data_IF_383959941277
#
_entry.id   IF_383959941277
#
_cell.length_a   1.000
_cell.length_b   1.000
_cell.length_c   1.000
_cell.angle_alpha   90.00
_cell.angle_beta   90.00
_cell.angle_gamma   90.00
#
_symmetry.space_group_name_H-M   'P 1'
#
loop_
_entity.id
_entity.type
_entity.pdbx_description
1 polymer ?
#
# COMPACT_ATOMS: atom_id res chain seq x y z
N UNK A 1 -23.82 -4.63 8.50
CA UNK A 1 -22.64 -5.51 7.48
C UNK A 1 -21.39 -5.26 7.61
N UNK A 2 -20.41 -6.48 8.43
CA UNK A 2 -18.86 -6.55 8.57
C UNK A 2 -18.23 -5.98 7.30
N UNK A 3 -17.43 -4.81 7.39
CA UNK A 3 -16.22 -4.42 6.23
C UNK A 3 -15.51 -5.58 6.02
N UNK A 4 -15.66 -6.33 5.74
CA UNK A 4 -14.48 -7.32 4.93
C UNK A 4 -13.47 -6.70 4.40
N UNK A 5 -12.34 -6.23 4.87
CA UNK A 5 -11.43 -5.90 4.10
C UNK A 5 -10.69 -7.21 3.71
N UNK A 6 -10.42 -7.20 2.34
CA UNK A 6 -9.49 -8.05 1.56
C UNK A 6 -9.05 -7.86 0.39
N UNK A 7 -8.04 -6.43 0.57
CA UNK A 7 -7.65 -5.95 -0.14
C UNK A 7 -5.91 -5.70 0.20
N UNK A 8 -5.02 -5.74 0.03
CA UNK A 8 -3.93 -4.79 -0.27
C UNK A 8 -3.49 -4.72 -1.37
N UNK A 9 -3.27 -3.63 -1.28
CA UNK A 9 -2.88 -2.07 -2.24
C UNK A 9 -1.30 -1.53 -2.54
N UNK A 10 -1.06 -1.40 -3.65
CA UNK A 10 -0.11 -0.89 -4.20
C UNK A 10 -0.73 0.32 -5.28
N UNK A 11 -0.13 1.70 -5.11
CA UNK A 11 -0.22 2.89 -5.85
C UNK A 11 1.37 3.48 -6.38
N UNK A 12 0.81 3.38 -7.70
CA UNK A 12 1.74 4.39 -8.14
C UNK A 12 2.15 4.37 -9.33
N UNK A 13 2.74 4.81 -10.43
CA UNK A 13 3.27 4.74 -12.00
C UNK A 13 3.63 3.58 -11.94
N UNK A 14 3.15 2.21 -12.55
CA UNK A 14 3.51 0.81 -12.86
C UNK A 14 4.50 0.97 -14.13
N UNK A 15 4.87 1.65 -15.07
CA UNK A 15 5.79 1.94 -15.88
C UNK A 15 7.11 2.12 -15.65
N UNK A 16 6.94 2.52 -14.60
CA UNK A 16 8.68 2.94 -13.14
C UNK A 16 9.01 1.50 -13.10
N UNK A 17 10.18 0.86 -13.36
CA UNK A 17 11.06 -0.13 -12.73
C UNK A 17 11.09 -0.62 -11.47
N UNK A 18 11.24 0.02 -10.24
CA UNK A 18 11.30 0.05 -9.04
C UNK A 18 9.76 -0.30 -8.78
N UNK A 19 8.82 0.35 -9.28
CA UNK A 19 7.25 0.22 -8.70
C UNK A 19 7.33 -1.14 -9.56
N UNK A 20 7.23 -1.44 -10.60
CA UNK A 20 6.86 -2.93 -11.29
C UNK A 20 7.33 -4.37 -10.45
N UNK A 21 8.74 -3.94 -10.39
CA UNK A 21 9.26 -5.09 -9.28
C UNK A 21 9.16 -5.15 -7.75
N UNK A 22 8.77 -4.26 -7.50
CA UNK A 22 7.71 -4.31 -5.88
C UNK A 22 6.37 -5.22 -6.20
N UNK A 23 5.61 -4.46 -7.05
CA UNK A 23 4.78 -5.00 -7.39
C UNK A 23 4.69 -6.81 -7.85
N UNK A 24 5.64 -7.25 -8.39
CA UNK A 24 6.14 -8.80 -9.37
C UNK A 24 6.45 -9.57 -7.81
N UNK A 25 7.26 -8.96 -7.23
CA UNK A 25 8.11 -9.51 -5.83
C UNK A 25 7.22 -10.08 -4.84
N UNK A 26 6.06 -8.43 -4.55
CA UNK A 26 5.02 -9.15 -3.99
C UNK A 26 4.32 -9.98 -4.08
N UNK A 27 3.75 -10.04 -5.32
CA UNK A 27 2.63 -11.08 -5.58
C UNK A 27 3.22 -12.78 -6.04
N UNK A 28 4.67 -12.55 -6.50
CA UNK A 28 5.59 -14.30 -6.20
C UNK A 28 5.74 -14.77 -5.05
N UNK A 29 5.86 -13.68 -4.28
CA UNK A 29 6.72 -14.28 -2.90
C UNK A 29 5.44 -13.91 -1.99
N UNK A 30 5.08 -12.77 -1.50
CA UNK A 30 4.70 -12.30 0.11
C UNK A 30 2.74 -12.99 -0.10
N UNK A 31 2.22 -13.02 -1.38
CA UNK A 31 0.80 -12.96 -1.42
C UNK A 31 0.77 -14.55 -1.63
N UNK A 32 1.82 -15.11 -1.84
CA UNK A 32 1.13 -16.47 -1.94
C UNK A 32 1.32 -17.40 -0.58
N UNK A 33 1.99 -17.16 0.09
CA UNK A 33 1.95 -17.02 1.42
C UNK A 33 1.28 -16.63 2.47
N UNK A 34 0.47 -15.43 2.06
CA UNK A 34 -0.57 -14.97 2.56
C UNK A 34 -1.83 -15.39 2.70
N UNK A 35 -2.12 -16.11 1.08
CA UNK A 35 -3.19 -16.26 0.66
C UNK A 35 -3.52 -18.10 1.32
N UNK A 36 -2.18 -18.89 1.52
CA UNK A 36 -2.26 -19.91 2.20
C UNK A 36 -3.30 -19.75 3.67
N UNK A 37 -2.88 -18.84 4.38
CA UNK A 37 -4.01 -19.09 5.67
C UNK A 37 -5.31 -17.41 5.22
N UNK A 38 -5.30 -17.02 3.96
CA UNK A 38 -6.23 -15.59 3.83
C UNK A 38 -6.69 -16.24 2.12
N UNK A 39 -7.12 -16.94 1.58
CA UNK A 39 -7.24 -17.04 0.20
C UNK A 39 -7.95 -16.17 -0.66
N UNK A 40 -8.87 -15.32 0.13
CA UNK A 40 -9.49 -14.57 -0.05
C UNK A 40 -8.84 -12.71 -0.41
N UNK A 41 -7.95 -13.10 0.15
CA UNK A 41 -7.13 -11.54 -0.28
C UNK A 41 -6.41 -11.76 -1.57
N UNK A 42 -6.87 -10.19 -2.01
CA UNK A 42 -6.47 -10.00 -3.48
C UNK A 42 -5.74 -8.69 -3.13
N UNK A 43 -4.03 -8.67 -4.16
CA UNK A 43 -3.50 -7.31 -4.31
C UNK A 43 -4.07 -6.79 -5.38
N UNK A 44 -4.00 -5.28 -5.02
CA UNK A 44 -5.12 -4.15 -6.25
C UNK A 44 -3.50 -3.66 -6.42
N UNK A 45 -3.59 -3.57 -7.94
CA UNK A 45 -2.39 -2.66 -7.97
C UNK A 45 -2.99 -1.25 -8.95
N UNK A 46 -2.69 0.16 -8.26
CA UNK A 46 -3.39 1.08 -9.23
C UNK A 46 -2.37 1.95 -9.84
N UNK A 47 -2.44 2.25 -10.78
CA UNK A 47 -1.84 3.35 -11.40
C UNK A 47 -1.59 2.99 -13.01
N UNK A 48 -0.73 3.88 -13.93
CA UNK A 48 -0.03 3.45 -15.24
C UNK A 48 0.39 1.94 -15.43
N UNK A 49 0.09 1.20 -16.03
CA UNK A 49 0.98 -0.18 -16.35
C UNK A 49 0.72 -0.02 -18.24
N UNK A 50 2.18 -0.81 -18.62
CA UNK A 50 1.98 -0.73 -20.32
C UNK A 50 1.37 -2.26 -20.08
N UNK A 51 1.18 -2.24 -21.39
CA UNK A 51 0.85 -3.48 -21.71
C UNK A 51 1.10 -5.23 -21.17
N UNK A 52 2.26 -5.02 -21.68
CA UNK A 52 3.31 -6.24 -21.35
C UNK A 52 2.97 -6.81 -19.98
N UNK A 53 3.77 -5.43 -19.14
CA UNK A 53 3.32 -5.45 -17.35
C UNK A 53 2.15 -5.92 -16.98
N UNK A 54 1.33 -5.64 -17.53
CA UNK A 54 -0.25 -6.34 -17.16
C UNK A 54 -0.34 -7.74 -17.17
N UNK A 55 -0.01 -8.25 -18.31
CA UNK A 55 0.05 -9.46 -18.94
C UNK A 55 0.89 -10.36 -17.97
N UNK A 56 2.01 -9.76 -17.65
CA UNK A 56 3.26 -10.74 -16.41
C UNK A 56 2.19 -10.75 -15.03
N UNK A 57 1.80 -9.83 -14.78
CA UNK A 57 1.73 -9.68 -13.33
C UNK A 57 0.10 -10.19 -13.26
N UNK A 58 -0.94 -10.26 -14.35
CA UNK A 58 -2.13 -10.81 -14.40
C UNK A 58 -1.54 -12.85 -14.37
N UNK A 59 -0.52 -12.96 -14.36
CA UNK A 59 -0.24 -14.80 -14.48
C UNK A 59 -0.42 -14.99 -12.73
N UNK A 60 -0.17 -13.86 -11.83
CA UNK A 60 -0.29 -14.31 -10.42
C UNK A 60 -1.68 -14.18 -10.28
N UNK A 61 -1.75 -14.92 -9.14
CA UNK A 61 -3.39 -15.51 -8.38
C UNK A 61 -3.51 -14.28 -7.78
N UNK A 62 -4.59 -13.85 -7.78
CA UNK A 62 -5.35 -13.16 -6.95
C UNK A 62 -4.50 -11.56 -7.09
N UNK A 63 -4.29 -10.92 -8.33
CA UNK A 63 -3.67 -10.35 -8.82
C UNK A 63 -4.62 -9.36 -9.14
N UNK A 64 -5.01 -8.05 -9.18
CA UNK A 64 -6.16 -7.38 -9.50
C UNK A 64 -5.33 -5.91 -10.31
N UNK A 65 -5.72 -5.34 -11.09
CA UNK A 65 -4.93 -4.67 -11.69
C UNK A 65 -5.88 -3.60 -12.55
N UNK A 66 -6.03 -2.28 -11.78
CA UNK A 66 -7.08 -1.12 -12.29
C UNK A 66 -6.28 -0.55 -13.33
N UNK A 67 -5.51 -0.07 -13.23
CA UNK A 67 -4.76 0.76 -14.20
C UNK A 67 -4.74 2.19 -13.59
N UNK A 68 -4.94 3.50 -14.61
CA UNK A 68 -5.25 4.57 -14.24
C UNK A 68 -6.65 4.69 -13.68
N UNK A 69 -7.09 5.53 -12.88
CA UNK A 69 -8.35 5.68 -11.91
C UNK A 69 -8.94 6.87 -11.55
N UNK A 70 -10.05 6.90 -12.17
CA UNK A 70 -10.23 8.77 -11.97
C UNK A 70 -10.87 8.76 -10.71
N UNK A 71 -11.26 7.84 -9.72
CA UNK A 71 -11.61 8.30 -8.38
C UNK A 71 -11.05 6.89 -7.71
N UNK A 72 -10.23 7.45 -7.03
CA UNK A 72 -9.26 6.66 -5.83
C UNK A 72 -9.83 6.02 -4.70
N UNK A 73 -10.66 7.10 -4.27
CA UNK A 73 -11.63 6.38 -2.91
C UNK A 73 -12.60 5.38 -3.29
N UNK A 74 -13.07 5.04 -3.93
CA UNK A 74 -13.58 4.51 -4.13
C UNK A 74 -12.80 2.70 -4.77
N UNK A 75 -11.69 2.49 -5.38
CA UNK A 75 -11.14 1.59 -5.09
C UNK A 75 -10.10 1.17 -3.28
N UNK A 76 -10.22 2.09 -3.15
CA UNK A 76 -9.38 1.87 -2.22
C UNK A 76 -9.98 1.92 -0.80
N UNK A 77 -11.82 1.61 -0.94
CA UNK A 77 -12.39 0.82 0.66
C UNK A 77 -12.39 -0.42 0.54
N UNK A 78 -12.21 -0.68 1.98
CA UNK A 78 -12.00 -2.59 1.96
C UNK A 78 -10.84 -2.49 2.35
N UNK A 79 -9.85 -1.48 2.54
CA UNK A 79 -8.62 -1.90 2.30
C UNK A 79 -7.80 -2.45 3.60
N UNK A 80 -7.06 -3.21 4.07
CA UNK A 80 -6.22 -4.00 4.96
C UNK A 80 -5.32 -2.81 5.30
N UNK A 81 -4.71 -3.06 4.22
CA UNK A 81 -2.73 -1.45 4.16
C UNK A 81 -2.45 -1.44 2.74
N UNK A 82 -1.92 -0.27 2.70
CA UNK A 82 -1.06 -0.07 1.10
C UNK A 82 0.01 -0.05 1.76
N UNK A 83 0.71 -0.96 0.28
CA UNK A 83 2.40 -0.99 0.59
C UNK A 83 3.03 -0.29 -0.42
N UNK A 84 4.75 0.50 0.29
CA UNK A 84 5.85 0.50 -0.45
C UNK A 84 6.58 0.21 0.01
N UNK A 85 7.05 -0.90 -0.98
CA UNK A 85 7.99 -2.24 -0.36
C UNK A 85 9.06 -2.10 -1.77
N UNK A 86 9.55 -0.45 -1.73
CA UNK A 86 11.00 -0.41 -2.58
C UNK A 86 11.95 -0.86 -2.18
N UNK A 87 12.58 -1.54 -2.65
CA UNK A 87 14.22 -2.35 -2.96
C UNK A 87 14.78 -1.06 -2.26
N UNK A 88 14.82 -0.04 -3.51
CA UNK A 88 15.10 1.09 -3.70
C UNK A 88 14.29 2.44 -3.85
N UNK A 89 14.50 3.00 -3.15
CA UNK A 89 13.95 4.76 -2.74
C UNK A 89 14.69 5.58 -2.93
N UNK A 90 14.29 6.55 -3.85
CA UNK A 90 15.20 7.79 -3.71
C UNK A 90 14.36 8.85 -3.03
N UNK A 91 14.12 9.11 -2.10
CA UNK A 91 13.49 10.38 -1.64
C UNK A 91 12.03 9.67 -1.01
N UNK A 92 10.78 10.95 -1.13
CA UNK A 92 9.92 11.00 -0.54
C UNK A 92 8.68 9.91 -1.04
N UNK A 93 8.14 8.84 -0.49
CA UNK A 93 7.32 7.79 -1.26
C UNK A 93 5.95 8.96 -1.36
N UNK A 94 5.43 9.35 -2.22
CA UNK A 94 3.80 10.32 -2.30
C UNK A 94 2.69 8.80 -1.89
N UNK A 95 3.20 8.00 -2.35
CA UNK A 95 1.98 6.62 -2.02
C UNK A 95 1.75 6.60 -0.74
N UNK A 96 2.70 6.65 0.25
CA UNK A 96 2.22 6.42 1.97
C UNK A 96 1.60 7.86 2.28
N UNK A 97 1.92 9.14 1.92
CA UNK A 97 0.66 10.34 2.00
C UNK A 97 -0.58 9.26 1.78
N UNK A 98 -1.11 9.25 0.15
CA UNK A 98 -1.97 9.09 -0.11
C UNK A 98 -2.50 7.54 1.01
N UNK A 99 -1.61 6.69 1.20
CA UNK A 99 -2.44 5.46 2.38
C UNK A 99 -3.06 6.21 3.41
N UNK A 100 -2.16 6.96 4.09
CA UNK A 100 -2.46 7.53 5.69
C UNK A 100 -3.38 8.56 5.52
N UNK A 101 -3.77 9.56 4.24
CA UNK A 101 -5.04 10.27 4.19
C UNK A 101 -6.10 9.54 3.87
N UNK A 102 -6.32 8.45 3.52
CA UNK A 102 -7.35 7.70 3.37
C UNK A 102 -7.70 7.01 4.78
N UNK A 103 -7.10 6.83 5.98
CA UNK A 103 -6.72 6.40 6.68
C UNK A 103 -6.51 4.92 6.94
N UNK A 104 -5.86 4.19 5.41
CA UNK A 104 -5.19 2.90 5.18
C UNK A 104 -4.16 2.64 5.92
N UNK A 105 -3.95 1.65 6.76
CA UNK A 105 -2.19 1.38 7.20
C UNK A 105 -1.32 1.42 5.85
N UNK A 106 -0.15 1.99 6.26
CA UNK A 106 0.40 1.92 5.23
C UNK A 106 1.91 0.88 6.18
N UNK A 107 2.12 -0.03 5.06
CA UNK A 107 3.61 -0.97 5.71
C UNK A 107 4.61 -0.49 4.24
N UNK A 108 5.98 0.26 4.97
CA UNK A 108 6.71 0.17 4.39
C UNK A 108 7.78 -0.42 4.63
N UNK A 109 9.20 -0.92 3.23
CA UNK A 109 10.34 -1.26 3.32
C UNK A 109 10.91 -0.05 4.29
N UNK A 110 12.05 -0.80 5.16
CA UNK A 110 13.35 -0.21 5.58
C UNK A 110 13.69 1.17 4.64
N UNK A 111 13.85 0.50 3.44
CA UNK A 111 14.17 1.41 2.98
C UNK A 111 13.24 2.54 1.95
N UNK A 112 12.25 2.50 2.11
CA UNK A 112 11.13 3.30 1.95
C UNK A 112 10.73 4.52 3.24
N UNK A 113 11.34 3.81 4.36
CA UNK A 113 10.81 4.02 5.64
C UNK A 113 12.11 5.23 6.28
N UNK A 114 13.44 5.03 5.56
CA UNK A 114 14.20 5.93 5.86
C UNK A 114 14.44 7.01 5.39
N UNK A 115 13.89 8.07 4.66
CA UNK A 115 13.25 8.63 3.78
C UNK A 115 12.07 9.42 3.94
N UNK A 116 11.31 8.74 5.31
CA UNK A 116 9.96 9.43 5.83
C UNK A 116 10.12 9.44 7.34
N UNK A 117 9.72 10.83 7.41
CA UNK A 117 9.51 11.11 8.60
C UNK A 117 8.23 10.77 9.50
N UNK A 118 8.21 9.88 9.53
CA UNK A 118 7.38 8.96 10.15
C UNK A 118 7.73 8.00 11.39
N UNK A 119 6.50 8.25 12.58
CA UNK A 119 6.79 7.02 13.64
C UNK A 119 6.27 5.66 13.49
N UNK A 120 7.06 4.87 13.41
CA UNK A 120 7.34 3.18 13.06
C UNK A 120 6.56 3.07 14.48
N UNK A 121 5.82 1.96 13.64
CA UNK A 121 4.59 1.23 14.69
C UNK A 121 3.54 2.29 15.49
N UNK A 122 3.43 3.29 15.50
CA UNK A 122 2.46 4.34 15.59
C UNK A 122 1.82 4.74 14.32
N UNK A 123 2.51 5.32 13.42
CA UNK A 123 2.25 6.06 12.35
C UNK A 123 2.16 5.02 10.98
N UNK A 124 3.21 3.94 10.76
CA UNK A 124 3.24 3.48 9.86
C UNK A 124 3.86 1.66 10.20
N UNK A 125 3.92 1.13 10.00
CA UNK A 125 4.47 -0.26 10.15
C UNK A 125 5.99 -0.56 8.72
N UNK A 126 6.34 -1.10 9.68
CA UNK A 126 8.05 -1.06 8.62
C UNK A 126 8.22 -2.53 8.80
N UNK A 127 8.68 -2.87 7.43
CA UNK A 127 9.80 -4.09 7.42
C UNK A 127 11.12 -4.41 6.79
N UNK A 128 11.39 -5.23 7.10
CA UNK A 128 13.34 -5.53 6.75
C UNK A 128 13.26 -7.03 5.96
N UNK A 129 12.60 -7.74 5.75
CA UNK A 129 12.34 -9.09 4.90
C UNK A 129 10.54 -9.18 4.84
N UNK A 130 10.62 -10.35 3.62
CA UNK A 130 9.19 -10.62 3.41
C UNK A 130 8.46 -11.61 4.86
N UNK A 131 9.10 -12.14 5.37
CA UNK A 131 9.01 -12.42 6.80
C UNK A 131 8.01 -11.44 7.83
N UNK A 132 8.56 -10.38 7.56
CA UNK A 132 7.94 -9.64 8.31
C UNK A 132 7.05 -8.62 7.81
N UNK A 133 7.09 -8.41 6.77
CA UNK A 133 6.19 -8.00 5.99
C UNK A 133 4.32 -8.77 5.95
N UNK A 134 4.66 -10.25 6.18
CA UNK A 134 3.60 -11.10 5.94
C UNK A 134 3.13 -11.18 7.25
N UNK A 135 4.09 -10.82 8.29
CA UNK A 135 3.82 -10.88 9.43
C UNK A 135 3.31 -8.93 10.18
N UNK A 136 2.94 -8.00 9.83
CA UNK A 136 2.28 -6.61 9.61
C UNK A 136 1.03 -7.41 8.97
N UNK A 137 1.29 -8.14 7.59
CA UNK A 137 -0.34 -8.01 7.46
C UNK A 137 -0.97 -8.81 8.11
N UNK A 138 -0.53 -9.83 8.98
CA UNK A 138 -1.59 -10.65 9.69
C UNK A 138 -1.72 -9.88 10.83
N UNK A 139 -1.06 -8.55 11.10
CA UNK A 139 -1.18 -8.46 12.32
C UNK A 139 -2.72 -7.20 12.15
N UNK A 140 -2.33 -6.61 11.20
CA UNK A 140 -3.38 -5.76 10.87
C UNK A 140 -4.79 -6.59 10.49
N UNK A 141 -4.60 -8.02 10.23
CA UNK A 141 -5.88 -8.52 9.87
C UNK A 141 -7.13 -8.81 10.82
N UNK A 142 -5.82 -9.40 11.71
CA UNK A 142 -6.32 -10.14 13.25
C UNK A 142 -6.48 -9.02 14.21
N UNK A 143 -5.62 -8.31 14.16
CA UNK A 143 -5.83 -6.93 15.12
C UNK A 143 -6.30 -5.50 14.77
N UNK A 144 -7.64 -5.51 14.95
CA UNK A 144 -8.44 -4.52 14.30
C UNK A 144 -8.61 -3.30 14.49
N UNK A 145 -8.20 -3.05 16.33
CA UNK A 145 -8.12 -2.44 17.18
C UNK A 145 -6.82 -1.42 16.55
N UNK A 146 -5.85 -2.18 16.65
CA UNK A 146 -4.37 -2.06 15.95
C UNK A 146 -4.16 -0.93 14.45
N UNK A 147 -5.22 -1.88 13.76
CA UNK A 147 -5.58 -1.40 12.82
C UNK A 147 -6.24 0.24 12.46
N UNK A 148 -7.02 0.39 13.28
CA UNK A 148 -7.81 1.58 13.15
C UNK A 148 -7.13 2.68 13.98
N UNK A 149 -6.20 1.94 15.17
CA UNK A 149 -5.24 3.43 15.78
C UNK A 149 -4.59 3.57 14.76
N UNK A 150 -3.50 2.66 14.42
CA UNK A 150 -2.87 2.79 13.16
C UNK A 150 -3.62 4.04 11.87
N UNK A 151 -4.36 3.79 11.51
CA UNK A 151 -5.23 4.87 10.82
C UNK A 151 -5.45 5.99 11.02
N UNK A 152 -6.02 6.41 12.73
CA UNK A 152 -6.30 7.50 13.19
C UNK A 152 -4.55 8.35 13.45
N UNK A 153 -3.81 7.65 13.42
CA UNK A 153 -2.85 8.21 13.85
C UNK A 153 -1.88 8.71 12.98
N UNK A 154 -1.98 8.30 11.49
CA UNK A 154 -1.76 8.49 10.40
C UNK A 154 -2.71 9.83 9.67
N UNK A 155 -3.47 9.59 10.19
CA UNK A 155 -4.69 11.07 8.96
C UNK A 155 -4.25 12.10 10.63
N UNK A 156 -4.02 11.83 11.44
CA UNK A 156 -3.93 12.86 12.67
C UNK A 156 -2.46 13.80 11.97
N UNK A 157 -1.58 12.66 11.81
CA UNK A 157 0.11 13.20 11.48
C UNK A 157 -0.32 13.83 9.90
N UNK A 158 -1.21 13.53 9.08
CA UNK A 158 -1.11 14.11 8.08
C UNK A 158 -1.58 15.00 7.53
N UNK A 159 -2.90 15.85 8.90
CA UNK A 159 -3.61 16.85 9.08
C UNK A 159 -2.35 17.60 9.64
N UNK A 160 -1.86 17.38 10.67
CA UNK A 160 -0.99 18.49 11.06
C UNK A 160 0.50 19.09 10.49
N UNK A 161 0.81 17.92 9.45
CA UNK A 161 2.00 18.36 8.48
C UNK A 161 1.86 18.54 7.63
N UNK A 162 0.26 18.38 6.94
CA UNK A 162 0.12 18.48 5.51
C UNK A 162 -0.53 19.61 5.16
N UNK A 163 -1.15 20.72 6.30
CA UNK A 163 -2.38 21.33 6.78
C UNK A 163 -2.56 22.15 5.43
N UNK A 164 -2.61 21.80 4.16
CA UNK A 164 -3.14 22.38 3.10
C UNK A 164 -4.08 21.74 2.04
N UNK A 165 -4.89 21.95 1.64
CA UNK A 165 -5.78 21.23 1.02
C UNK A 165 -5.07 21.30 -0.07
N UNK A 166 -4.64 22.16 -0.72
CA UNK A 166 -3.71 22.01 -1.86
C UNK A 166 -2.80 21.02 -1.82
N UNK A 167 -2.27 20.88 -0.95
CA UNK A 167 -0.80 19.80 -1.35
C UNK A 167 -1.79 18.10 -1.52
N UNK A 168 -2.53 17.98 -1.10
CA UNK A 168 -3.56 16.92 -0.86
C UNK A 168 -3.99 16.59 -2.12
N UNK A 169 -4.83 17.43 -2.24
CA UNK A 169 -5.21 17.29 -4.07
C UNK A 169 -3.99 17.36 -4.91
N UNK A 170 -2.79 18.13 -4.99
CA UNK A 170 -1.72 18.03 -5.58
C UNK A 170 -1.13 16.58 -5.77
N UNK A 171 -1.30 16.05 -4.59
CA UNK A 171 -0.92 14.44 -4.70
C UNK A 171 -1.89 13.80 -5.20
N UNK A 172 -2.54 13.55 -5.04
CA UNK A 172 -3.83 12.77 -6.03
C UNK A 172 -3.92 12.64 -6.91
N UNK A 173 -3.35 14.15 -7.79
CA UNK A 173 -3.64 14.15 -9.49
C UNK A 173 -2.21 13.66 -10.54
N UNK A 174 -1.16 13.22 -9.48
CA UNK A 174 0.45 12.96 -10.28
C UNK A 174 -0.09 11.24 -9.93
N UNK A 175 -1.07 10.69 -9.62
CA UNK A 175 -1.04 9.41 -9.91
C UNK A 175 -2.48 9.10 -10.76
#
# INVERSE_FOLDING_TARGET
HKKNNNKIIFIGNIKFIPNLLACVDFAKNALKKINIKYPKIKFHVIGDIRYLDRLFLNKHKNVVIHGKVNNLKNVLKNSICGLCNLKISTGFQNKTLSYMSYGIPAILSNNSFSNANFKKNKEVLVFKNDEQLINNIFYLIENKKAANQLSINSQETIKKKFNSNKILLKYAEII
#
